data_IF_857602165517
#
_entry.id   IF_857602165517
#
_cell.length_a   1.000
_cell.length_b   1.000
_cell.length_c   1.000
_cell.angle_alpha   90.00
_cell.angle_beta   90.00
_cell.angle_gamma   90.00
#
_symmetry.space_group_name_H-M   'P 1'
#
loop_
_entity.id
_entity.type
_entity.pdbx_description
1 polymer ?
#
# COMPACT_ATOMS: atom_id res chain seq x y z
N UNK A 1 9.16 -52.51 70.46
CA UNK A 1 9.58 -50.62 70.65
C UNK A 1 8.81 -50.74 69.44
N UNK A 2 8.27 -49.74 69.14
CA UNK A 2 8.33 -48.18 68.63
C UNK A 2 7.96 -48.99 67.15
N UNK A 3 6.59 -47.80 66.47
CA UNK A 3 6.05 -46.64 66.64
C UNK A 3 5.16 -46.50 65.58
N UNK A 4 3.93 -45.66 66.06
CA UNK A 4 2.79 -45.50 64.86
C UNK A 4 3.44 -44.68 64.10
N UNK A 5 2.86 -44.06 62.90
CA UNK A 5 2.09 -43.20 62.00
C UNK A 5 1.84 -43.20 60.98
N UNK A 6 1.02 -42.99 60.21
CA UNK A 6 -0.62 -42.03 59.43
C UNK A 6 0.07 -41.60 58.43
N UNK A 7 -1.36 -41.80 57.52
CA UNK A 7 -2.42 -40.65 56.84
C UNK A 7 -1.20 -39.78 55.29
N UNK A 8 -1.57 -40.19 54.37
CA UNK A 8 -2.43 -38.90 54.09
C UNK A 8 -3.08 -39.33 52.73
N UNK A 9 -4.23 -39.30 52.78
CA UNK A 9 -5.14 -39.55 51.22
C UNK A 9 -4.39 -38.24 50.55
N UNK A 10 -4.43 -38.33 49.03
CA UNK A 10 -4.74 -37.60 48.18
C UNK A 10 -5.52 -37.74 46.73
N UNK A 11 -6.34 -37.94 46.44
CA UNK A 11 -7.03 -37.94 45.30
C UNK A 11 -7.39 -36.69 44.42
N UNK A 12 -5.78 -36.99 43.89
CA UNK A 12 -5.95 -36.44 42.39
C UNK A 12 -6.63 -36.35 41.52
N UNK A 13 -7.47 -35.89 41.25
CA UNK A 13 -8.71 -36.15 40.16
C UNK A 13 -8.44 -36.19 38.44
N UNK A 14 -8.61 -37.71 38.18
CA UNK A 14 -8.57 -38.11 36.82
C UNK A 14 -10.03 -37.16 36.39
N UNK A 15 -9.35 -35.90 35.85
CA UNK A 15 -10.02 -35.02 34.83
C UNK A 15 -9.18 -34.05 33.67
N UNK A 16 -8.05 -34.66 32.91
CA UNK A 16 -8.05 -34.64 31.08
C UNK A 16 -9.57 -34.71 30.80
N UNK A 17 -10.21 -33.16 31.30
CA UNK A 17 -10.86 -32.90 30.11
C UNK A 17 -10.25 -31.96 29.71
N UNK A 18 -9.51 -32.72 28.65
CA UNK A 18 -8.68 -32.08 27.41
C UNK A 18 -9.87 -30.86 26.98
N UNK A 19 -9.34 -29.70 27.76
CA UNK A 19 -10.07 -28.03 27.09
C UNK A 19 -9.71 -28.37 25.15
N UNK A 20 -10.73 -29.02 24.14
CA UNK A 20 -10.40 -29.17 23.15
C UNK A 20 -11.61 -27.88 23.30
N UNK A 21 -11.48 -26.98 23.56
CA UNK A 21 -11.74 -25.51 22.71
C UNK A 21 -10.79 -25.79 21.30
N UNK A 22 -11.69 -26.68 20.44
CA UNK A 22 -11.05 -26.23 19.14
C UNK A 22 -10.41 -25.05 18.82
N UNK A 23 -9.06 -24.86 18.22
CA UNK A 23 -8.64 -23.58 18.37
C UNK A 23 -8.78 -23.73 17.15
N UNK A 24 -10.12 -22.26 16.54
CA UNK A 24 -10.20 -21.75 15.46
C UNK A 24 -9.04 -21.97 15.30
N UNK A 25 -9.32 -21.76 13.84
CA UNK A 25 -7.92 -22.01 13.36
C UNK A 25 -8.39 -21.47 11.41
N UNK A 26 -7.73 -20.44 10.85
CA UNK A 26 -8.10 -20.48 9.71
C UNK A 26 -7.15 -20.61 8.76
N UNK A 27 -7.56 -21.20 7.45
CA UNK A 27 -6.40 -21.61 6.63
C UNK A 27 -7.73 -21.38 4.76
N UNK A 28 -6.28 -21.19 4.11
CA UNK A 28 -6.30 -20.86 2.46
C UNK A 28 -6.25 -21.75 1.87
N UNK A 29 -7.03 -21.98 0.66
CA UNK A 29 -7.17 -23.41 0.12
C UNK A 29 -6.67 -22.85 -1.46
N UNK A 30 -7.52 -21.69 -1.98
CA UNK A 30 -6.89 -21.97 -3.44
C UNK A 30 -6.58 -20.01 -3.85
N UNK A 31 -6.59 -20.20 -4.49
CA UNK A 31 -5.79 -18.20 -5.06
C UNK A 31 -6.44 -18.31 -6.19
N UNK A 32 -7.25 -17.19 -6.37
CA UNK A 32 -8.02 -16.72 -7.18
C UNK A 32 -7.19 -15.44 -8.32
N UNK A 33 -6.93 -15.34 -9.71
CA UNK A 33 -6.51 -14.27 -10.42
C UNK A 33 -7.31 -13.63 -11.01
N UNK A 34 -7.80 -12.23 -10.90
CA UNK A 34 -8.74 -11.66 -12.04
C UNK A 34 -7.90 -10.94 -12.92
N UNK A 35 -8.07 -10.96 -14.23
CA UNK A 35 -7.13 -10.31 -15.50
C UNK A 35 -8.28 -9.06 -16.01
N UNK A 36 -7.78 -7.66 -15.95
CA UNK A 36 -9.01 -6.89 -15.98
C UNK A 36 -8.11 -5.98 -17.21
N UNK A 37 -9.16 -5.53 -18.00
CA UNK A 37 -8.11 -4.23 -18.90
C UNK A 37 -7.64 -3.37 -18.30
N UNK A 38 -6.89 -2.69 -19.06
CA UNK A 38 -5.70 -1.69 -18.46
C UNK A 38 -6.42 -0.68 -19.21
N UNK A 39 -6.71 0.18 -18.61
CA UNK A 39 -7.85 1.68 -18.92
C UNK A 39 -6.88 3.18 -18.59
N UNK A 40 -7.70 3.66 -19.01
CA UNK A 40 -6.65 5.10 -19.10
C UNK A 40 -7.06 5.90 -17.74
N UNK A 41 -6.51 6.11 -16.71
CA UNK A 41 -6.57 6.64 -15.26
C UNK A 41 -6.84 8.16 -14.93
N UNK A 42 -7.30 8.41 -14.16
CA UNK A 42 -7.52 9.80 -13.91
C UNK A 42 -6.47 10.49 -12.45
N UNK A 43 -5.31 9.59 -12.08
CA UNK A 43 -4.60 9.66 -10.70
C UNK A 43 -3.85 11.30 -11.12
N UNK A 44 -4.06 11.91 -9.92
CA UNK A 44 -3.44 13.02 -9.79
C UNK A 44 -2.04 12.82 -9.67
N UNK A 45 -1.38 11.97 -8.84
CA UNK A 45 -0.20 11.77 -7.66
C UNK A 45 0.69 11.08 -9.25
N UNK A 46 0.79 10.82 -9.99
CA UNK A 46 1.46 10.56 -11.30
C UNK A 46 2.46 11.27 -11.66
N UNK A 47 3.98 11.50 -10.97
CA UNK A 47 4.60 12.46 -11.93
C UNK A 47 5.02 12.76 -12.90
N UNK A 48 4.30 12.15 -13.78
CA UNK A 48 5.11 12.42 -15.24
C UNK A 48 3.42 11.22 -15.99
N UNK A 49 3.34 11.67 -17.76
CA UNK A 49 2.72 10.77 -18.39
C UNK A 49 1.10 10.77 -17.66
N UNK A 50 0.37 9.35 -18.57
CA UNK A 50 -0.55 9.34 -18.13
C UNK A 50 -0.63 8.02 -17.64
N UNK A 51 -1.67 8.51 -16.05
CA UNK A 51 -2.43 7.29 -14.94
C UNK A 51 -2.92 6.45 -15.74
N UNK A 52 -2.46 5.15 -15.75
CA UNK A 52 -3.31 3.53 -15.15
C UNK A 52 -4.37 2.96 -14.55
N UNK A 53 -5.45 2.90 -14.83
CA UNK A 53 -6.32 2.25 -14.37
C UNK A 53 -6.73 0.93 -14.70
N UNK A 54 -6.85 -0.37 -13.36
CA UNK A 54 -7.80 -1.50 -14.00
C UNK A 54 -9.43 -1.39 -13.90
N UNK A 55 -9.69 -1.73 -15.34
CA UNK A 55 -11.38 -1.91 -15.51
C UNK A 55 -12.13 -2.29 -14.32
N UNK A 56 -13.20 -2.44 -14.02
CA UNK A 56 -14.15 -3.12 -13.43
C UNK A 56 -14.21 -4.65 -13.74
N UNK A 57 -14.67 -4.78 -14.88
CA UNK A 57 -14.95 -6.31 -15.50
C UNK A 57 -13.70 -6.82 -15.15
N UNK A 58 -14.20 -7.91 -15.51
CA UNK A 58 -13.08 -9.19 -15.64
C UNK A 58 -13.24 -9.55 -16.55
N UNK A 59 -11.81 -9.64 -17.34
CA UNK A 59 -11.52 -10.13 -18.71
C UNK A 59 -11.62 -11.68 -18.70
N UNK A 60 -10.70 -12.03 -17.60
CA UNK A 60 -10.41 -13.91 -17.54
C UNK A 60 -10.27 -14.02 -15.99
N UNK A 61 -9.93 -15.49 -15.90
CA UNK A 61 -9.78 -15.75 -14.37
C UNK A 61 -9.12 -17.18 -14.49
N UNK A 62 -8.32 -16.95 -13.61
CA UNK A 62 -8.00 -18.15 -12.61
C UNK A 62 -7.26 -18.73 -11.54
N UNK A 63 -8.07 -20.07 -11.06
CA UNK A 63 -7.54 -20.58 -9.58
C UNK A 63 -7.27 -21.77 -9.59
N UNK A 64 -6.27 -21.46 -8.46
CA UNK A 64 -5.37 -22.72 -8.44
C UNK A 64 -5.05 -22.91 -6.89
N UNK A 65 -4.27 -24.53 -6.89
CA UNK A 65 -4.13 -24.15 -4.84
C UNK A 65 -2.91 -23.45 -4.32
N UNK A 66 -3.73 -23.10 -3.38
CA UNK A 66 -2.05 -22.24 -2.97
C UNK A 66 -0.72 -22.95 -2.54
N UNK A 67 -0.66 -24.34 -2.33
CA UNK A 67 0.78 -24.72 -2.78
C UNK A 67 1.34 -25.06 -4.21
N UNK A 68 0.42 -25.47 -4.81
CA UNK A 68 0.69 -25.09 -6.63
C UNK A 68 1.13 -23.37 -6.93
N UNK A 69 1.12 -22.69 -6.01
CA UNK A 69 1.00 -21.14 -6.35
C UNK A 69 2.63 -21.10 -5.17
N UNK A 70 2.86 -21.10 -4.20
CA UNK A 70 3.42 -20.84 -3.30
C UNK A 70 5.52 -21.47 -3.59
N UNK A 71 4.89 -22.94 -4.45
CA UNK A 71 5.93 -23.25 -4.88
C UNK A 71 6.68 -23.10 -6.05
N UNK A 72 5.83 -22.04 -6.83
CA UNK A 72 6.10 -21.37 -8.22
C UNK A 72 6.39 -20.05 -8.21
N UNK A 73 6.29 -19.47 -7.00
CA UNK A 73 6.36 -18.43 -6.90
C UNK A 73 7.75 -17.44 -7.15
N UNK A 74 7.79 -16.28 -7.61
CA UNK A 74 9.00 -15.65 -7.77
C UNK A 74 9.10 -14.92 -6.28
N UNK A 75 10.74 -14.53 -6.28
CA UNK A 75 10.74 -14.01 -5.18
C UNK A 75 10.00 -12.39 -4.90
N UNK A 76 9.81 -11.43 -3.83
CA UNK A 76 9.71 -10.52 -3.82
C UNK A 76 9.80 -9.20 -4.34
N UNK A 77 9.58 -8.32 -4.96
CA UNK A 77 9.76 -7.57 -5.93
C UNK A 77 10.33 -6.61 -4.87
N UNK A 78 11.46 -5.77 -5.37
CA UNK A 78 12.17 -4.65 -4.84
C UNK A 78 11.30 -3.02 -5.09
N UNK A 79 11.53 -2.46 -4.24
CA UNK A 79 10.36 -0.85 -4.51
C UNK A 79 10.71 -0.28 -5.98
N UNK A 80 11.72 -0.43 -6.58
CA UNK A 80 12.05 0.35 -7.46
C UNK A 80 11.66 -0.82 -9.04
N UNK A 81 11.22 -1.86 -8.27
CA UNK A 81 11.05 -2.69 -9.58
C UNK A 81 9.44 -2.72 -9.16
N UNK A 82 8.42 -2.41 -8.33
CA UNK A 82 7.32 -1.72 -8.12
C UNK A 82 6.95 0.02 -8.78
N UNK A 83 8.06 0.35 -9.76
CA UNK A 83 7.48 1.83 -10.10
C UNK A 83 7.89 1.12 -11.29
N UNK A 84 6.80 1.45 -12.12
CA UNK A 84 6.62 1.50 -13.64
C UNK A 84 6.99 3.06 -14.76
N UNK A 85 7.76 2.70 -15.59
CA UNK A 85 8.42 4.40 -16.34
C UNK A 85 6.68 4.72 -17.18
N UNK A 86 6.97 6.33 -17.19
CA UNK A 86 6.24 6.57 -18.11
C UNK A 86 6.44 5.64 -19.43
N UNK A 87 7.13 5.75 -20.10
CA UNK A 87 7.22 5.09 -21.29
C UNK A 87 6.15 3.75 -21.49
N UNK A 88 6.51 3.00 -20.71
CA UNK A 88 5.79 1.45 -20.43
C UNK A 88 4.37 1.47 -19.68
N UNK A 89 3.91 2.52 -19.33
CA UNK A 89 2.39 3.02 -19.24
C UNK A 89 1.79 3.50 -20.67
N UNK A 90 2.68 4.32 -21.25
CA UNK A 90 2.34 4.49 -22.93
C UNK A 90 2.36 3.77 -23.76
N UNK A 91 3.32 2.35 -23.69
CA UNK A 91 3.11 1.57 -24.10
C UNK A 91 1.50 0.41 -23.93
N UNK A 92 1.79 0.37 -22.71
CA UNK A 92 0.45 -0.26 -22.46
C UNK A 92 -1.23 -0.16 -23.07
N UNK A 93 -1.31 1.74 -23.14
CA UNK A 93 -2.67 2.04 -23.53
C UNK A 93 -2.31 2.01 -24.74
N UNK A 94 -1.32 2.27 -25.52
CA UNK A 94 -1.22 1.73 -27.21
C UNK A 94 -1.84 0.59 -27.73
N UNK A 95 -1.26 -0.29 -27.01
CA UNK A 95 -1.84 -1.81 -27.02
C UNK A 95 -2.71 -1.74 -26.95
N UNK A 96 -3.48 -1.08 -25.69
CA UNK A 96 -5.01 -1.31 -25.44
C UNK A 96 -5.78 -0.65 -26.41
N UNK A 97 -5.27 -0.35 -27.54
CA UNK A 97 -6.34 1.17 -28.92
C UNK A 97 -6.64 2.06 -28.53
N UNK A 98 -5.66 2.67 -27.10
CA UNK A 98 -5.99 4.04 -26.98
C UNK A 98 -5.02 4.76 -28.20
N UNK A 99 -5.24 6.37 -28.48
CA UNK A 99 -4.52 6.55 -29.08
C UNK A 99 -3.47 7.61 -28.56
N UNK A 100 -2.56 7.67 -29.34
CA UNK A 100 -1.38 9.06 -28.54
C UNK A 100 -2.51 10.55 -28.06
N UNK A 101 -2.77 10.42 -28.82
CA UNK A 101 -4.10 11.67 -28.54
C UNK A 101 -4.86 11.78 -27.42
N UNK A 102 -5.28 10.45 -27.41
CA UNK A 102 -6.31 10.85 -26.00
C UNK A 102 -4.97 10.24 -24.43
N UNK A 103 -3.99 9.92 -24.98
CA UNK A 103 -3.05 9.66 -23.96
C UNK A 103 -2.71 11.44 -23.61
N UNK A 104 -2.44 11.76 -24.31
CA UNK A 104 -1.75 13.42 -24.40
C UNK A 104 -2.87 14.52 -23.72
N UNK A 105 -4.14 14.07 -23.72
CA UNK A 105 -4.61 14.92 -23.53
C UNK A 105 -5.40 14.88 -21.96
N UNK A 106 -5.32 13.59 -21.48
CA UNK A 106 -5.54 13.61 -20.14
C UNK A 106 -4.24 14.04 -19.42
N UNK A 107 -2.91 13.93 -19.75
CA UNK A 107 -1.40 14.00 -19.11
C UNK A 107 -1.58 15.77 -19.32
N UNK A 108 -2.50 16.40 -19.90
CA UNK A 108 -2.48 17.66 -20.40
C UNK A 108 -3.87 18.28 -19.61
N UNK A 109 -4.88 17.15 -18.97
CA UNK A 109 -5.27 18.29 -18.05
C UNK A 109 -5.21 18.31 -16.58
N UNK A 110 -3.96 17.18 -16.06
CA UNK A 110 -3.59 17.95 -15.03
C UNK A 110 -2.72 19.33 -14.99
N UNK A 111 -2.12 19.78 -16.18
CA UNK A 111 -1.26 21.02 -15.73
C UNK A 111 -2.47 21.97 -15.58
N UNK A 112 -3.62 21.85 -16.23
CA UNK A 112 -4.42 23.38 -15.96
C UNK A 112 -5.42 23.03 -14.68
N UNK A 113 -5.68 22.01 -13.43
CA UNK A 113 -5.68 21.67 -12.57
C UNK A 113 -4.89 22.12 -11.51
N UNK A 114 -3.86 22.16 -12.09
CA UNK A 114 -2.11 22.10 -11.14
C UNK A 114 -2.33 23.96 -11.03
N UNK A 115 -2.72 24.68 -11.87
CA UNK A 115 -2.90 26.49 -11.74
C UNK A 115 -3.54 26.95 -10.66
N UNK A 116 -4.40 26.26 -10.11
CA UNK A 116 -5.41 26.82 -8.93
C UNK A 116 -4.29 27.06 -7.61
N UNK A 117 -3.10 26.01 -7.21
CA UNK A 117 -2.32 26.13 -6.06
C UNK A 117 -1.32 26.38 -6.01
N UNK A 118 -0.69 26.64 -6.74
CA UNK A 118 0.60 27.26 -7.28
C UNK A 118 1.29 28.53 -7.45
N UNK A 119 0.81 29.16 -6.43
CA UNK A 119 1.04 30.39 -6.26
C UNK A 119 1.82 30.25 -5.03
N UNK A 120 3.38 30.12 -5.20
CA UNK A 120 4.47 29.90 -3.95
C UNK A 120 3.64 30.88 -1.88
N UNK A 121 3.81 30.19 -1.42
CA UNK A 121 4.26 30.38 0.34
C UNK A 121 4.42 31.89 0.22
N UNK A 122 3.86 32.57 -0.33
CA UNK A 122 4.39 34.22 0.36
C UNK A 122 3.87 34.55 1.96
N UNK A 123 4.43 34.29 2.40
CA UNK A 123 4.48 35.14 3.69
C UNK A 123 2.91 35.46 4.31
N UNK A 124 1.98 34.74 5.38
CA UNK A 124 0.98 35.18 5.55
C UNK A 124 0.73 36.30 6.40
N UNK A 125 2.33 36.79 6.83
CA UNK A 125 1.97 38.16 7.53
C UNK A 125 1.72 39.50 6.61
N UNK A 126 0.95 40.27 6.65
CA UNK A 126 0.55 40.99 6.19
C UNK A 126 1.84 42.47 6.38
N UNK A 127 2.60 43.11 4.87
CA UNK A 127 3.15 43.98 5.24
C UNK A 127 3.55 45.43 6.38
N UNK A 128 2.56 45.28 6.79
CA UNK A 128 2.34 46.68 8.29
C UNK A 128 2.84 45.62 9.32
N UNK A 129 3.10 44.52 9.49
CA UNK A 129 3.25 43.75 10.50
C UNK A 129 4.18 43.30 10.38
N UNK A 130 5.19 43.12 9.48
CA UNK A 130 6.75 42.64 9.37
C UNK A 130 7.21 43.52 9.73
N UNK A 131 7.05 44.93 10.16
CA UNK A 131 7.57 45.81 10.77
C UNK A 131 7.94 46.43 12.34
N UNK A 132 6.68 45.21 13.08
CA UNK A 132 6.64 45.16 14.41
C UNK A 132 7.50 44.25 14.77
N UNK A 133 8.16 43.17 14.37
CA UNK A 133 8.55 41.97 14.60
C UNK A 133 9.80 42.48 14.67
N UNK A 134 10.49 41.91 16.05
CA UNK A 134 11.73 42.10 16.27
C UNK A 134 12.64 41.08 15.18
N UNK A 135 13.49 41.57 14.75
CA UNK A 135 14.03 40.88 13.62
C UNK A 135 15.13 40.17 14.64
N UNK A 136 15.59 39.49 14.87
CA UNK A 136 16.75 38.04 15.43
C UNK A 136 17.78 38.20 14.65
N UNK A 137 18.56 39.07 15.59
CA UNK A 137 20.16 39.31 14.95
C UNK A 137 20.55 37.97 15.47
N UNK A 138 21.56 37.71 14.31
CA UNK A 138 22.26 36.37 14.28
C UNK A 138 23.74 36.69 14.93
N UNK A 139 23.85 36.20 16.36
CA UNK A 139 24.94 36.33 16.77
C UNK A 139 26.25 35.90 16.03
N UNK A 140 27.40 36.73 15.85
CA UNK A 140 28.37 36.34 15.52
C UNK A 140 29.36 35.53 15.89
N UNK A 141 29.69 34.28 15.49
CA UNK A 141 30.66 33.03 16.44
C UNK A 141 32.05 34.15 15.89
N UNK A 142 32.93 34.05 17.07
CA UNK A 142 34.11 34.13 17.31
C UNK A 142 34.90 33.14 18.27
N UNK A 143 35.98 32.86 17.69
CA UNK A 143 36.79 31.75 17.90
C UNK A 143 36.81 31.34 19.09
#
# INVERSE_FOLDING_TARGET
MSESSSNDSSTHRDSDLSDMSERSSVSFGTVEFHEHAIVLGDNPSTSSGPSLEIDWDVQNNLTLPVDDYESHRMPRRSKDQLIMPMQMRTDMLLDQGYSLREIRETSAKRRDSSKGFGGGAKSMIPKKLSKLLPTRRRGSKTN
#
